data_IF_787211418844
#
_entry.id   IF_787211418844
#
_cell.length_a   1.000
_cell.length_b   1.000
_cell.length_c   1.000
_cell.angle_alpha   90.00
_cell.angle_beta   90.00
_cell.angle_gamma   90.00
#
_symmetry.space_group_name_H-M   'P 1'
#
loop_
_entity.id
_entity.type
_entity.pdbx_description
1 polymer ?
#
# COMPACT_ATOMS: atom_id res chain seq x y z
N UNK A 1 -31.93 -3.32 6.41
CA UNK A 1 -32.06 -2.09 5.55
C UNK A 1 -30.49 -1.75 5.94
N UNK A 2 -29.58 -2.09 4.97
CA UNK A 2 -27.83 -1.69 4.94
C UNK A 2 -28.27 -0.28 3.93
N UNK A 3 -27.85 1.05 4.37
CA UNK A 3 -28.29 1.99 3.21
C UNK A 3 -26.91 2.00 2.84
N UNK A 4 -26.50 1.23 1.47
CA UNK A 4 -25.51 1.23 1.01
C UNK A 4 -25.04 2.31 0.39
N UNK A 5 -24.30 3.76 1.03
CA UNK A 5 -23.73 5.44 0.13
C UNK A 5 -22.62 4.77 -0.10
N UNK A 6 -22.65 4.73 -1.64
CA UNK A 6 -20.88 4.72 -2.19
C UNK A 6 -20.59 5.88 -2.07
N UNK A 7 -20.05 6.65 -1.61
CA UNK A 7 -19.45 7.72 -1.72
C UNK A 7 -17.76 7.78 -2.13
N UNK A 8 -18.07 8.65 -3.53
CA UNK A 8 -17.20 8.66 -4.70
C UNK A 8 -16.28 9.98 -3.72
N UNK A 9 -14.93 10.15 -3.80
CA UNK A 9 -14.36 11.03 -2.92
C UNK A 9 -13.42 10.86 -3.74
N UNK A 10 -12.80 11.99 -4.35
CA UNK A 10 -11.33 12.62 -5.12
C UNK A 10 -10.73 13.07 -3.43
N UNK A 11 -10.34 11.93 -3.00
CA UNK A 11 -9.04 13.24 -1.89
C UNK A 11 -7.64 12.50 -1.92
N UNK A 12 -6.96 13.62 -2.83
CA UNK A 12 -5.87 13.50 -3.01
C UNK A 12 -5.34 13.96 -1.25
N UNK A 13 -5.04 12.68 -0.74
CA UNK A 13 -3.99 13.00 0.62
C UNK A 13 -2.79 12.97 0.29
N UNK A 14 -2.52 14.34 1.06
CA UNK A 14 -1.21 14.79 1.15
C UNK A 14 -0.65 15.59 -0.59
N UNK A 15 -1.29 16.78 -0.68
CA UNK A 15 -1.01 17.64 -1.71
C UNK A 15 0.19 18.36 -1.09
N UNK A 16 1.27 18.37 -1.42
CA UNK A 16 2.64 19.51 -1.54
C UNK A 16 2.60 20.00 -2.98
N UNK A 17 2.11 21.62 -2.61
CA UNK A 17 1.64 21.95 -4.26
C UNK A 17 3.18 21.72 -4.89
N UNK A 18 3.05 21.28 -5.86
CA UNK A 18 4.91 21.41 -6.68
C UNK A 18 4.59 22.28 -8.01
N UNK A 19 4.92 23.09 -8.36
CA UNK A 19 5.17 23.77 -9.39
C UNK A 19 4.76 22.84 -10.65
N UNK A 20 3.87 22.93 -11.63
CA UNK A 20 3.86 22.73 -13.36
C UNK A 20 5.17 22.78 -13.89
N UNK A 21 5.88 21.90 -14.10
CA UNK A 21 6.87 21.88 -15.19
C UNK A 21 6.61 21.46 -16.61
N UNK A 22 6.10 22.19 -17.30
CA UNK A 22 5.98 22.68 -18.77
C UNK A 22 6.79 21.72 -19.52
N UNK A 23 7.04 20.54 -19.81
CA UNK A 23 8.19 19.82 -20.21
C UNK A 23 6.94 18.68 -21.04
N UNK A 24 8.08 18.50 -21.93
CA UNK A 24 7.76 16.60 -22.73
C UNK A 24 8.17 16.03 -21.81
N UNK A 25 7.65 15.28 -20.66
CA UNK A 25 8.24 13.89 -20.06
C UNK A 25 8.18 12.72 -20.77
N UNK A 26 9.57 12.38 -20.99
CA UNK A 26 9.47 10.53 -21.60
C UNK A 26 8.96 9.92 -20.92
N UNK A 27 7.90 9.25 -20.56
CA UNK A 27 7.70 8.45 -19.63
C UNK A 27 8.34 7.10 -20.03
N UNK A 28 9.12 6.83 -18.79
CA UNK A 28 10.11 4.99 -18.25
C UNK A 28 9.62 3.66 -18.82
N UNK A 29 8.37 4.01 -18.51
CA UNK A 29 7.53 3.03 -18.84
C UNK A 29 5.83 3.61 -19.11
N UNK A 30 5.35 2.14 -19.98
CA UNK A 30 3.97 3.00 -20.33
C UNK A 30 2.75 1.88 -19.68
N UNK A 31 1.59 2.49 -20.05
CA UNK A 31 0.67 2.05 -18.78
C UNK A 31 0.05 0.50 -19.17
N UNK A 32 0.51 -0.33 -20.42
CA UNK A 32 0.38 -1.80 -20.13
C UNK A 32 1.12 -2.04 -19.49
N UNK A 33 2.58 -1.79 -19.06
CA UNK A 33 3.58 -1.87 -18.49
C UNK A 33 3.39 -1.83 -17.27
N UNK A 34 2.65 -0.99 -16.95
CA UNK A 34 2.39 -0.40 -15.53
C UNK A 34 1.36 -1.32 -15.02
N UNK A 35 -0.12 -1.60 -16.10
CA UNK A 35 -0.78 -1.94 -15.61
C UNK A 35 -0.28 -3.56 -15.31
N UNK A 36 0.14 -4.31 -16.15
CA UNK A 36 0.56 -5.74 -15.92
C UNK A 36 2.15 -5.69 -14.86
N UNK A 37 2.69 -4.93 -14.54
CA UNK A 37 3.46 -5.40 -12.83
C UNK A 37 2.51 -4.79 -11.84
N UNK A 38 1.17 -4.10 -12.04
CA UNK A 38 0.25 -3.85 -10.44
C UNK A 38 -0.55 -5.79 -10.64
N UNK A 39 -0.95 -6.33 -11.68
CA UNK A 39 -1.68 -7.79 -12.08
C UNK A 39 -0.62 -8.42 -11.55
N UNK A 40 0.59 -8.52 -11.70
CA UNK A 40 1.60 -9.55 -11.36
C UNK A 40 1.91 -9.07 -9.61
N UNK A 41 2.24 -7.75 -9.04
CA UNK A 41 2.09 -7.55 -7.68
C UNK A 41 1.21 -8.16 -6.58
N UNK A 42 -0.37 -7.76 -7.44
CA UNK A 42 -1.67 -7.94 -7.02
C UNK A 42 -1.49 -9.70 -6.57
N UNK A 43 -1.28 -10.49 -7.59
CA UNK A 43 -1.44 -11.70 -7.54
C UNK A 43 -0.49 -12.40 -6.15
N UNK A 44 0.78 -11.72 -6.36
CA UNK A 44 1.83 -12.25 -5.15
C UNK A 44 0.90 -12.01 -3.73
N UNK A 45 0.47 -10.81 -3.82
CA UNK A 45 -0.49 -10.66 -2.32
C UNK A 45 -1.63 -11.32 -2.53
N UNK A 46 -2.26 -11.63 -3.12
CA UNK A 46 -3.72 -12.66 -3.29
C UNK A 46 -2.95 -14.13 -2.40
N UNK A 47 -1.64 -14.31 -3.32
CA UNK A 47 -1.21 -15.76 -2.39
C UNK A 47 -0.52 -15.87 -1.29
N UNK A 48 -0.58 -14.50 -0.47
CA UNK A 48 -0.64 -14.54 0.85
C UNK A 48 -1.66 -14.41 1.94
N UNK A 49 -2.66 -13.52 0.85
CA UNK A 49 -3.48 -13.01 1.82
C UNK A 49 -5.20 -13.15 1.24
N UNK A 50 -6.03 -13.92 2.53
CA UNK A 50 -7.34 -14.12 1.73
C UNK A 50 -8.32 -13.03 1.67
N UNK A 51 -8.96 -13.09 0.29
CA UNK A 51 -9.10 -11.81 -0.29
C UNK A 51 -10.80 -12.87 -0.47
N UNK A 52 -11.75 -11.96 0.03
CA UNK A 52 -13.23 -13.30 -0.42
C UNK A 52 -13.51 -12.25 -1.80
N UNK A 53 -13.58 -11.61 -2.46
CA UNK A 53 -13.75 -11.15 -3.61
C UNK A 53 -13.15 -11.09 -4.65
N UNK A 54 -13.38 -10.94 -5.93
CA UNK A 54 -12.94 -10.22 -6.74
C UNK A 54 -12.31 -8.62 -7.19
N UNK A 55 -11.24 -8.53 -6.48
CA UNK A 55 -10.79 -6.53 -6.01
C UNK A 55 -11.00 -6.19 -7.53
N UNK A 56 -11.48 -4.80 -7.60
CA UNK A 56 -10.60 -4.31 -8.60
C UNK A 56 -10.02 -3.24 -8.31
N UNK A 57 -8.90 -2.76 -9.22
CA UNK A 57 -7.86 -1.94 -8.64
C UNK A 57 -7.61 -1.15 -9.97
N UNK A 58 -7.61 -0.12 -9.85
CA UNK A 58 -7.65 1.54 -10.90
C UNK A 58 -6.19 1.91 -10.22
N UNK A 59 -5.24 1.77 -11.65
CA UNK A 59 -3.72 2.57 -11.59
C UNK A 59 -3.49 3.42 -12.65
N UNK A 60 -2.84 4.71 -12.60
CA UNK A 60 -2.68 5.53 -13.54
C UNK A 60 -1.47 6.51 -13.04
N UNK A 61 -0.90 6.38 -13.98
CA UNK A 61 0.41 8.17 -13.99
C UNK A 61 -0.53 9.01 -13.44
N UNK A 62 0.25 9.05 -12.77
CA UNK A 62 0.17 11.35 -11.48
C UNK A 62 1.10 12.23 -12.28
N UNK A 63 0.83 13.08 -12.93
CA UNK A 63 1.46 14.31 -13.50
C UNK A 63 1.94 15.31 -12.35
N UNK A 64 1.31 14.92 -11.60
CA UNK A 64 1.48 16.19 -10.68
C UNK A 64 2.34 15.45 -9.41
N UNK A 65 3.16 14.45 -9.61
CA UNK A 65 3.92 13.83 -8.69
C UNK A 65 5.10 14.29 -9.14
N UNK A 66 5.56 14.70 -10.58
CA UNK A 66 6.67 14.51 -11.06
C UNK A 66 7.55 15.84 -10.82
N UNK A 67 9.14 15.90 -10.19
CA UNK A 67 9.54 16.99 -9.23
C UNK A 67 9.21 16.88 -7.91
N UNK A 68 8.17 16.14 -7.18
CA UNK A 68 7.74 16.22 -5.72
C UNK A 68 8.38 15.38 -5.25
N UNK A 69 9.32 14.33 -5.61
CA UNK A 69 9.85 13.64 -5.08
C UNK A 69 9.10 12.25 -4.32
N UNK A 70 8.08 12.66 -4.56
CA UNK A 70 6.27 11.46 -4.26
C UNK A 70 7.32 10.19 -5.57
N UNK A 71 7.12 9.36 -5.53
CA UNK A 71 6.66 7.78 -6.01
C UNK A 71 5.91 7.41 -6.67
N UNK A 72 4.42 7.28 -5.42
CA UNK A 72 3.38 6.79 -5.68
C UNK A 72 2.24 7.55 -4.92
N UNK A 73 1.17 7.23 -4.93
CA UNK A 73 -0.20 6.93 -3.74
C UNK A 73 -1.15 6.08 -3.76
N UNK A 74 -1.37 5.44 -2.81
CA UNK A 74 -2.41 4.68 -2.58
C UNK A 74 -3.44 4.96 -1.84
N UNK A 75 -5.05 4.70 -2.51
CA UNK A 75 -6.17 5.11 -1.68
C UNK A 75 -7.31 3.77 -1.59
N UNK A 76 -7.79 3.14 -1.11
CA UNK A 76 -8.82 2.79 -0.16
C UNK A 76 -10.36 3.32 -0.68
N UNK A 77 -10.84 2.59 -1.68
CA UNK A 77 -12.34 2.91 -1.90
C UNK A 77 -13.34 2.96 -0.08
N UNK A 78 -13.82 3.70 0.50
CA UNK A 78 -14.60 3.73 1.72
C UNK A 78 -15.87 3.13 1.76
N UNK A 79 -16.45 2.41 2.29
CA UNK A 79 -17.75 1.84 2.83
C UNK A 79 -17.98 1.89 4.11
N UNK A 80 -19.31 2.93 4.13
CA UNK A 80 -19.84 3.38 5.70
C UNK A 80 -20.90 2.37 6.16
N UNK A 81 -20.29 1.68 7.11
CA UNK A 81 -20.87 0.86 8.20
C UNK A 81 -20.92 1.27 9.73
N UNK A 82 -22.40 1.60 10.12
CA UNK A 82 -21.82 1.90 11.58
C UNK A 82 -21.17 2.99 12.01
N UNK A 83 -20.96 4.22 11.25
CA UNK A 83 -20.07 5.39 11.72
C UNK A 83 -18.82 5.29 11.31
N UNK A 84 -18.30 4.29 10.56
CA UNK A 84 -17.16 4.05 10.50
C UNK A 84 -16.74 3.50 8.94
N UNK A 85 -15.84 3.98 8.08
CA UNK A 85 -15.72 3.78 7.20
C UNK A 85 -14.44 2.30 7.03
N UNK A 86 -14.83 1.28 6.74
CA UNK A 86 -14.17 0.55 6.22
C UNK A 86 -13.72 0.49 4.84
N UNK A 87 -12.55 -0.46 4.70
CA UNK A 87 -12.06 -0.47 3.05
C UNK A 87 -12.56 -1.64 2.59
N UNK A 88 -13.32 -0.68 1.20
CA UNK A 88 -14.40 -1.72 0.30
C UNK A 88 -13.70 -3.26 0.28
N UNK A 89 -12.44 -3.78 0.31
CA UNK A 89 -11.85 -4.73 -0.14
C UNK A 89 -12.04 -5.68 0.79
N UNK A 90 -12.72 -5.47 1.89
CA UNK A 90 -13.16 -6.40 2.92
C UNK A 90 -14.58 -6.68 2.94
N UNK A 91 -15.58 -6.00 2.13
CA UNK A 91 -16.64 -6.07 2.52
C UNK A 91 -17.16 -6.76 0.73
N UNK A 92 -17.70 -8.19 0.99
CA UNK A 92 -18.13 -8.84 -0.48
C UNK A 92 -18.89 -8.49 -1.36
N UNK A 93 -19.80 -7.57 -0.80
CA UNK A 93 -21.05 -7.06 -1.45
C UNK A 93 -20.94 -5.60 -2.87
N UNK A 94 -19.45 -4.77 -2.46
CA UNK A 94 -19.19 -3.98 -2.95
C UNK A 94 -18.45 -4.39 -4.21
N UNK A 95 -19.29 -4.10 -5.12
CA UNK A 95 -18.56 -4.53 -6.85
C UNK A 95 -17.75 -3.10 -7.74
N UNK A 96 -17.98 -1.95 -7.45
CA UNK A 96 -16.91 -0.91 -7.55
C UNK A 96 -15.37 -1.28 -7.47
N UNK A 97 -15.14 -0.30 -7.56
CA UNK A 97 -13.17 0.15 -7.73
C UNK A 97 -13.16 -0.22 -6.12
N UNK A 98 -12.23 -0.79 -6.05
CA UNK A 98 -11.84 -1.22 -4.16
C UNK A 98 -10.53 -0.40 -4.19
N UNK A 99 -9.65 0.11 -4.79
CA UNK A 99 -8.52 0.63 -4.70
C UNK A 99 -8.20 1.60 -6.11
N UNK A 100 -7.31 2.73 -5.63
CA UNK A 100 -6.70 3.25 -6.80
C UNK A 100 -5.40 3.88 -6.00
N UNK A 101 -4.63 3.98 -7.27
CA UNK A 101 -2.97 3.57 -7.26
C UNK A 101 -2.56 4.57 -8.53
N UNK A 102 -1.87 5.99 -7.80
CA UNK A 102 -1.20 7.05 -8.50
C UNK A 102 -0.11 7.00 -8.68
N UNK A 103 0.86 6.54 -9.95
CA UNK A 103 2.43 6.13 -9.90
C UNK A 103 2.89 7.52 -10.70
N UNK A 104 4.09 7.79 -10.32
CA UNK A 104 4.92 8.95 -10.54
C UNK A 104 5.35 8.73 -12.13
N UNK A 105 4.94 8.98 -13.40
CA UNK A 105 5.58 8.51 -14.20
C UNK A 105 7.02 8.87 -14.85
N UNK A 106 8.00 9.88 -14.10
CA UNK A 106 8.98 10.23 -14.35
C UNK A 106 9.78 10.38 -12.69
N UNK A 107 10.17 9.29 -11.79
CA UNK A 107 11.00 9.90 -10.95
C UNK A 107 12.25 10.41 -11.42
N UNK A 108 13.10 10.86 -10.56
CA UNK A 108 14.55 11.80 -10.86
C UNK A 108 15.60 10.46 -11.31
N UNK A 109 15.31 9.29 -10.35
CA UNK A 109 16.47 8.59 -10.97
C UNK A 109 15.73 7.34 -11.56
N UNK A 110 14.62 7.34 -12.22
CA UNK A 110 13.88 6.56 -12.83
C UNK A 110 13.67 5.53 -12.09
N UNK A 111 12.78 4.37 -12.95
CA UNK A 111 12.00 3.32 -13.15
C UNK A 111 12.85 1.89 -12.72
N UNK A 112 13.50 1.11 -12.14
CA UNK A 112 13.41 0.07 -12.45
C UNK A 112 12.23 -1.17 -12.70
N UNK A 113 12.13 -2.03 -13.56
CA UNK A 113 10.84 -2.64 -13.59
C UNK A 113 11.55 -4.34 -13.83
N UNK A 114 12.08 -4.74 -13.62
CA UNK A 114 12.91 -5.98 -13.36
C UNK A 114 12.24 -6.90 -12.04
N UNK A 115 11.91 -8.49 -12.47
CA UNK A 115 11.53 -8.58 -11.43
C UNK A 115 12.34 -9.43 -10.03
N UNK A 116 13.63 -9.23 -10.65
CA UNK A 116 15.13 -9.26 -9.14
C UNK A 116 14.87 -7.81 -8.84
N UNK A 117 15.23 -8.02 -7.26
CA UNK A 117 15.53 -6.57 -6.52
C UNK A 117 16.99 -6.42 -7.08
N UNK A 118 16.71 -5.00 -7.63
CA UNK A 118 17.28 -4.42 -8.42
C UNK A 118 18.83 -3.55 -7.77
N UNK A 119 19.93 -3.42 -7.74
CA UNK A 119 21.05 -3.28 -7.23
C UNK A 119 21.61 -1.81 -7.78
N UNK A 120 20.74 -1.35 -9.14
CA UNK A 120 20.94 0.16 -9.93
C UNK A 120 20.72 1.38 -8.68
N UNK A 121 20.72 2.18 -9.36
CA UNK A 121 20.78 3.60 -8.41
C UNK A 121 18.93 4.45 -9.30
N UNK A 122 18.18 3.17 -9.78
CA UNK A 122 16.63 3.31 -9.71
C UNK A 122 15.85 3.01 -8.69
N UNK A 123 14.67 3.37 -8.31
CA UNK A 123 13.39 2.92 -7.81
C UNK A 123 13.26 1.51 -8.29
N UNK A 124 13.00 0.97 -7.24
CA UNK A 124 12.16 -0.62 -7.58
C UNK A 124 10.52 -0.04 -7.75
N UNK A 125 10.17 -0.48 -8.99
CA UNK A 125 8.40 -0.15 -9.30
C UNK A 125 7.40 -0.99 -8.51
N UNK A 126 8.20 -2.13 -8.29
CA UNK A 126 7.17 -3.36 -7.73
C UNK A 126 7.17 -2.98 -6.43
N UNK A 127 8.45 -2.66 -5.84
CA UNK A 127 8.20 -2.24 -4.12
C UNK A 127 7.06 -0.95 -4.12
N UNK A 128 7.26 -0.01 -5.22
CA UNK A 128 6.09 0.80 -4.77
C UNK A 128 4.93 0.43 -4.84
N UNK A 129 4.57 -0.22 -6.24
CA UNK A 129 3.41 -1.09 -6.13
C UNK A 129 2.85 -2.10 -5.20
N UNK A 130 3.78 -2.38 -4.51
CA UNK A 130 3.06 -3.43 -3.50
C UNK A 130 2.64 -2.30 -1.89
N UNK A 131 4.18 -1.30 -2.05
CA UNK A 131 3.35 -0.37 -0.55
C UNK A 131 2.04 0.17 -1.18
N UNK A 132 1.70 1.02 -1.97
CA UNK A 132 0.62 1.27 -2.76
C UNK A 132 -0.45 0.46 -2.75
N UNK A 133 -0.95 -1.02 -2.79
CA UNK A 133 -1.60 -1.27 -2.65
C UNK A 133 -2.15 -1.94 -1.59
N UNK A 134 -1.13 -1.64 -0.52
CA UNK A 134 -1.38 -2.25 1.15
C UNK A 134 -2.35 -0.65 1.68
N UNK A 135 -1.88 0.19 1.01
CA UNK A 135 -2.36 1.51 1.48
C UNK A 135 -4.60 0.99 0.87
N UNK A 136 -4.23 0.74 -0.45
CA UNK A 136 -5.94 0.26 -1.42
C UNK A 136 -6.21 -0.72 -0.19
N UNK A 137 -5.93 -1.64 0.30
CA UNK A 137 -6.13 -2.46 1.40
C UNK A 137 -6.73 -2.34 2.98
N UNK A 138 -6.69 -0.93 3.28
CA UNK A 138 -6.72 -0.50 4.35
C UNK A 138 -5.77 -0.09 5.04
N UNK A 139 -4.71 0.00 5.04
CA UNK A 139 -3.62 1.04 5.31
C UNK A 139 -3.55 2.32 5.50
N UNK A 140 -4.51 3.02 5.24
CA UNK A 140 -4.50 4.16 5.07
C UNK A 140 -5.44 4.85 6.29
N UNK A 141 -4.97 6.15 6.53
CA UNK A 141 -5.40 7.14 7.65
C UNK A 141 -6.12 8.17 6.64
N UNK A 142 -7.52 8.92 7.43
CA UNK A 142 -8.07 9.95 7.20
C UNK A 142 -7.59 11.19 8.04
N UNK A 143 -6.64 10.82 9.38
CA UNK A 143 -6.46 11.75 9.85
C UNK A 143 -4.83 12.32 9.71
N UNK A 144 -5.16 13.77 9.04
CA UNK A 144 -4.18 15.05 8.31
C UNK A 144 -4.27 15.89 9.44
N UNK A 145 -2.92 16.68 9.50
CA UNK A 145 -2.54 17.55 10.71
C UNK A 145 -3.72 18.93 10.44
N UNK A 146 -4.92 19.00 9.58
CA UNK A 146 -5.76 20.02 9.52
C UNK A 146 -7.47 19.54 9.50
N UNK A 147 -7.30 18.09 8.88
CA UNK A 147 -8.47 17.46 9.00
C UNK A 147 -8.96 16.40 9.72
N UNK A 148 -9.29 15.93 10.30
CA UNK A 148 -9.89 14.77 10.67
C UNK A 148 -11.18 14.03 10.60
N UNK A 149 -10.63 12.68 10.34
CA UNK A 149 -12.04 11.88 9.68
C UNK A 149 -12.72 12.78 7.73
N UNK A 150 -13.59 12.14 7.57
CA UNK A 150 -14.01 12.65 6.25
C UNK A 150 -15.31 13.24 6.34
N UNK A 151 -15.87 14.46 6.52
CA UNK A 151 -16.65 14.96 6.87
C UNK A 151 -17.55 14.87 5.56
N UNK A 152 -18.95 14.02 5.75
CA UNK A 152 -19.98 14.06 4.82
C UNK A 152 -21.38 14.68 5.07
N UNK A 153 -21.78 15.55 4.73
CA UNK A 153 -23.24 16.47 5.26
C UNK A 153 -23.08 16.87 6.56
N UNK A 154 -21.90 17.54 6.93
CA UNK A 154 -21.40 17.80 8.33
C UNK A 154 -21.65 16.81 9.24
N UNK A 155 -21.09 15.36 8.96
CA UNK A 155 -21.29 14.22 9.89
C UNK A 155 -19.99 13.56 9.48
N UNK A 156 -18.97 13.87 10.65
CA UNK A 156 -17.80 13.42 10.14
C UNK A 156 -17.48 12.04 10.80
N UNK A 157 -16.44 10.94 9.72
CA UNK A 157 -16.68 10.00 10.52
C UNK A 157 -14.73 9.19 9.86
N UNK A 158 -14.89 8.09 10.65
CA UNK A 158 -13.60 7.61 10.51
C UNK A 158 -13.56 6.85 10.07
N UNK A 159 -12.18 6.07 9.23
CA UNK A 159 -11.74 5.10 8.92
C UNK A 159 -11.00 4.12 9.67
N UNK A 160 -11.43 2.76 9.68
CA UNK A 160 -11.14 1.51 10.52
C UNK A 160 -10.10 1.75 11.00
N UNK A 161 -9.25 1.71 10.34
CA UNK A 161 -7.21 2.34 10.28
C UNK A 161 -7.62 3.38 11.59
N UNK A 162 -7.84 4.12 11.35
CA UNK A 162 -8.02 5.47 12.16
C UNK A 162 -8.28 5.12 13.91
N UNK A 163 -9.32 4.52 13.65
CA UNK A 163 -10.03 3.98 15.13
C UNK A 163 -8.57 2.49 15.88
N UNK A 164 -8.11 2.28 14.96
CA UNK A 164 -6.98 1.22 15.45
C UNK A 164 -5.31 1.76 16.20
N UNK A 165 -5.32 3.37 16.00
CA UNK A 165 -4.33 4.27 15.89
C UNK A 165 -4.06 4.24 17.73
N UNK A 166 -3.28 3.82 18.36
CA UNK A 166 -3.02 3.95 20.10
C UNK A 166 -1.77 4.24 20.41
N UNK A 167 -2.03 4.93 21.72
CA UNK A 167 -0.59 5.25 22.15
C UNK A 167 -0.02 3.75 23.02
N UNK A 168 0.96 3.96 23.84
CA UNK A 168 1.69 2.36 24.55
C UNK A 168 0.34 2.02 25.53
N UNK A 169 -0.43 2.78 26.13
CA UNK A 169 -1.69 2.93 27.17
C UNK A 169 -2.75 2.18 26.92
N UNK A 170 -2.45 2.33 25.38
CA UNK A 170 -3.92 1.84 25.20
C UNK A 170 -5.15 3.09 24.68
N UNK A 171 -4.56 4.21 25.13
CA UNK A 171 -5.37 5.17 24.84
C UNK A 171 -5.38 5.45 22.94
N UNK A 172 -6.68 5.62 22.86
CA UNK A 172 -6.83 6.30 21.38
C UNK A 172 -6.63 7.61 21.05
N UNK A 173 -6.09 7.54 19.56
CA UNK A 173 -5.54 8.78 18.85
C UNK A 173 -6.80 9.87 19.03
N UNK A 174 -7.73 9.21 18.12
CA UNK A 174 -9.24 10.22 17.53
C UNK A 174 -9.96 9.60 18.33
N UNK A 175 -11.27 10.50 18.57
CA UNK A 175 -12.82 10.02 19.06
C UNK A 175 -13.57 11.33 18.49
N UNK A 176 -14.45 10.82 17.95
CA UNK A 176 -15.58 11.65 17.58
C UNK A 176 -14.53 13.19 16.50
N UNK A 177 -13.80 11.91 15.67
CA UNK A 177 -13.25 13.06 14.38
C UNK A 177 -12.33 14.27 15.13
N UNK A 178 -12.11 13.82 16.88
CA UNK A 178 -10.98 14.62 17.32
C UNK A 178 -9.48 14.28 17.74
N UNK A 179 -8.73 14.68 17.90
CA UNK A 179 -7.51 14.35 18.31
C UNK A 179 -7.70 14.65 19.80
N UNK A 180 -8.37 13.17 20.53
CA UNK A 180 -7.89 13.47 22.47
C UNK A 180 -7.02 13.58 22.94
N UNK A 181 -5.70 12.48 22.46
CA UNK A 181 -4.25 12.17 23.14
C UNK A 181 -3.23 12.33 22.03
N UNK A 182 -2.14 13.38 22.52
CA UNK A 182 -1.32 13.61 22.16
C UNK A 182 0.31 13.06 22.45
N UNK A 183 0.26 12.24 22.10
CA UNK A 183 1.42 10.93 22.39
C UNK A 183 2.05 11.07 21.86
N UNK A 184 3.59 10.80 22.04
CA UNK A 184 4.49 11.24 21.78
C UNK A 184 4.66 9.58 20.76
N UNK A 185 4.70 8.83 20.68
CA UNK A 185 4.70 7.15 19.75
C UNK A 185 3.26 7.15 19.60
N UNK A 186 2.70 6.42 18.57
CA UNK A 186 1.76 5.79 18.27
C UNK A 186 1.91 4.40 17.72
N UNK A 187 0.74 2.95 17.76
CA UNK A 187 1.03 2.44 17.62
C UNK A 187 -0.87 1.19 17.04
N UNK A 188 -0.36 0.59 15.72
CA UNK A 188 -1.48 -0.09 15.57
C UNK A 188 -1.06 -1.41 15.40
N UNK A 189 -1.98 -2.30 16.51
CA UNK A 189 -1.47 -3.90 16.84
C UNK A 189 -0.19 -4.17 16.69
N UNK A 190 0.24 -3.19 18.12
CA UNK A 190 1.46 -3.69 18.64
C UNK A 190 2.53 -2.75 17.65
N UNK A 191 2.55 -2.46 16.15
CA UNK A 191 3.30 -2.12 15.28
C UNK A 191 3.50 -0.44 15.50
N UNK A 192 4.17 0.36 15.97
CA UNK A 192 4.69 1.76 16.02
C UNK A 192 4.76 2.20 14.67
N UNK A 193 3.62 3.23 14.45
CA UNK A 193 3.84 3.91 12.91
C UNK A 193 4.48 5.46 13.11
N UNK A 194 4.65 5.95 11.91
CA UNK A 194 5.13 7.75 11.87
C UNK A 194 4.40 8.75 13.03
N UNK A 195 4.50 9.40 13.22
CA UNK A 195 4.16 10.48 13.74
C UNK A 195 3.38 11.51 12.92
N UNK A 196 4.17 11.63 11.71
CA UNK A 196 3.89 12.97 10.74
C UNK A 196 2.93 11.46 9.72
N UNK A 197 3.13 10.37 9.26
CA UNK A 197 1.86 9.94 8.44
C UNK A 197 1.57 8.47 9.11
N UNK A 198 0.84 8.67 9.69
CA UNK A 198 0.34 7.04 10.44
C UNK A 198 0.12 6.19 9.91
N UNK A 199 -0.19 6.23 8.40
CA UNK A 199 -0.46 5.29 7.59
C UNK A 199 0.83 4.41 7.52
N UNK A 200 2.31 4.69 8.06
CA UNK A 200 3.31 4.22 7.96
C UNK A 200 3.99 3.97 9.16
N UNK A 201 4.76 2.75 9.10
CA UNK A 201 5.28 2.55 10.87
C UNK A 201 6.75 3.21 10.37
N UNK A 202 7.47 2.62 11.45
CA UNK A 202 9.18 3.78 12.24
C UNK A 202 10.04 2.64 10.95
N UNK A 203 9.61 1.26 10.67
CA UNK A 203 10.94 0.48 10.23
C UNK A 203 11.38 0.57 9.28
N UNK A 204 12.98 0.92 8.44
CA UNK A 204 13.37 1.52 7.51
C UNK A 204 13.35 0.37 6.81
N UNK A 205 13.78 -0.72 7.31
CA UNK A 205 13.57 -2.09 6.12
C UNK A 205 12.24 -2.80 5.59
N UNK A 206 11.30 -2.27 6.06
CA UNK A 206 9.53 -2.76 5.91
C UNK A 206 9.04 -1.82 4.30
N UNK A 207 8.11 -2.87 4.16
CA UNK A 207 6.50 -2.38 2.90
C UNK A 207 6.79 -0.64 3.18
N UNK A 208 5.61 -0.66 4.50
CA UNK A 208 5.34 0.02 4.89
C UNK A 208 5.97 1.34 5.55
N UNK A 209 7.29 0.99 5.44
CA UNK A 209 7.86 2.46 5.71
C UNK A 209 7.74 3.59 4.35
N UNK A 210 7.88 4.76 4.89
CA UNK A 210 7.33 6.06 3.71
C UNK A 210 8.35 6.60 3.36
N UNK A 211 9.37 6.01 2.80
CA UNK A 211 10.75 6.39 1.83
C UNK A 211 11.30 5.09 1.70
N UNK A 212 11.78 5.04 -0.10
CA UNK A 212 12.33 3.91 -0.44
C UNK A 212 13.18 4.83 -1.30
N UNK A 213 14.89 3.88 -0.78
CA UNK A 213 15.80 4.50 -1.32
C UNK A 213 16.34 3.89 -2.60
N UNK A 214 16.82 4.60 -3.68
CA UNK A 214 17.23 3.84 -4.97
C UNK A 214 18.16 2.62 -4.65
N UNK A 215 17.78 1.37 -5.54
CA UNK A 215 18.29 0.23 -5.42
C UNK A 215 17.46 -0.95 -4.10
N UNK A 216 16.69 -0.29 -3.48
CA UNK A 216 16.58 -0.91 -2.77
C UNK A 216 14.48 -1.73 -2.76
N UNK A 217 14.46 -2.82 -2.40
CA UNK A 217 13.32 -3.67 -2.68
C UNK A 217 12.98 -3.87 -1.01
N UNK A 218 12.06 -3.85 -1.40
CA UNK A 218 11.05 -3.99 0.31
C UNK A 218 9.71 -5.13 -0.14
N UNK A 219 9.53 -6.06 0.87
CA UNK A 219 8.62 -7.12 0.83
C UNK A 219 7.61 -7.01 1.56
N UNK A 220 6.72 -7.42 1.80
CA UNK A 220 5.58 -8.07 2.73
C UNK A 220 6.37 -8.64 3.89
N UNK A 221 6.28 -8.11 5.04
CA UNK A 221 6.88 -8.85 6.72
C UNK A 221 5.55 -9.05 7.85
N UNK A 222 5.80 -9.89 8.49
CA UNK A 222 5.20 -10.09 9.73
C UNK A 222 3.95 -8.61 10.10
N UNK A 223 5.32 -7.21 10.44
CA UNK A 223 4.50 -5.82 10.72
C UNK A 223 3.14 -5.90 9.97
N UNK A 224 3.61 -5.96 8.57
CA UNK A 224 2.30 -5.53 7.64
C UNK A 224 1.09 -6.17 7.67
N UNK A 225 1.82 -7.34 7.46
CA UNK A 225 0.62 -8.67 7.68
C UNK A 225 -0.38 -8.31 9.04
N UNK A 226 -0.23 -8.08 10.44
CA UNK A 226 -0.34 -7.36 11.57
C UNK A 226 -1.18 -6.44 11.51
N UNK A 227 -0.99 -5.69 10.74
CA UNK A 227 -1.68 -4.50 10.24
C UNK A 227 -2.73 -4.39 9.54
N UNK A 228 -2.43 -5.23 8.76
CA UNK A 228 -3.49 -6.16 7.83
C UNK A 228 -4.81 -6.75 8.11
N UNK A 229 -4.28 -7.49 9.12
CA UNK A 229 -5.31 -8.21 9.91
C UNK A 229 -6.23 -7.38 10.81
N UNK A 230 -5.43 -6.39 11.31
CA UNK A 230 -6.14 -5.81 12.45
C UNK A 230 -7.47 -4.81 11.56
N UNK A 231 -6.82 -4.26 10.00
CA UNK A 231 -8.27 -3.96 9.14
C UNK A 231 -9.00 -5.42 8.24
N UNK A 232 -8.75 -5.95 8.78
CA UNK A 232 -10.13 -6.95 8.44
C UNK A 232 -9.39 -8.08 7.77
N UNK A 233 -8.58 -8.00 6.89
CA UNK A 233 -7.79 -8.53 5.89
C UNK A 233 -6.66 -9.61 6.49
N UNK A 234 -7.15 -11.13 6.60
CA UNK A 234 -6.33 -12.04 6.85
C UNK A 234 -5.69 -12.44 5.67
N UNK A 235 -3.91 -12.23 6.16
CA UNK A 235 -2.60 -12.59 5.46
C UNK A 235 -1.60 -13.69 6.28
N UNK A 236 -1.22 -14.17 5.74
CA UNK A 236 -0.18 -15.42 5.87
C UNK A 236 1.22 -15.31 5.59
N UNK A 237 2.10 -15.34 5.76
CA UNK A 237 3.54 -15.51 5.71
C UNK A 237 3.68 -16.75 5.03
N UNK A 238 3.73 -17.22 4.09
CA UNK A 238 4.47 -18.49 3.57
C UNK A 238 6.07 -18.20 4.11
N UNK A 239 6.65 -18.86 4.67
CA UNK A 239 8.45 -18.78 4.94
C UNK A 239 9.46 -18.87 3.52
N UNK A 240 8.52 -19.32 2.41
CA UNK A 240 9.43 -19.32 1.67
C UNK A 240 9.15 -17.60 0.28
N UNK A 241 8.14 -17.23 0.72
CA UNK A 241 7.74 -15.62 -0.16
C UNK A 241 9.15 -14.84 0.25
N UNK A 242 10.13 -15.29 1.50
CA UNK A 242 10.60 -14.33 2.13
C UNK A 242 12.08 -14.30 1.06
N UNK A 243 12.37 -15.63 -0.07
CA UNK A 243 13.70 -16.30 -0.38
C UNK A 243 13.47 -15.80 -1.98
N UNK A 244 12.25 -15.35 -2.58
CA UNK A 244 12.58 -15.01 -3.40
C UNK A 244 13.46 -14.21 -4.30
N UNK A 245 14.09 -13.46 -3.93
CA UNK A 245 15.35 -13.26 -4.49
C UNK A 245 16.24 -13.75 -4.47
N UNK A 246 16.76 -15.33 -4.63
CA UNK A 246 17.22 -16.19 -4.62
C UNK A 246 16.80 -17.62 -5.64
N UNK A 247 15.75 -17.05 -6.79
CA UNK A 247 15.50 -17.93 -7.23
C UNK A 247 16.36 -17.63 -8.92
N UNK A 248 17.71 -17.97 -8.45
CA UNK A 248 18.95 -18.09 -9.45
C UNK A 248 18.08 -20.05 -9.85
N UNK A 249 17.82 -19.83 -10.76
CA UNK A 249 17.31 -21.10 -12.03
C UNK A 249 18.63 -22.39 -11.65
N UNK A 250 18.61 -22.73 -10.57
CA UNK A 250 18.92 -24.47 -10.04
C UNK A 250 18.42 -25.22 -11.49
N UNK A 251 18.56 -25.36 -12.27
CA UNK A 251 18.19 -26.22 -13.22
C UNK A 251 19.25 -27.63 -12.73
N UNK A 252 18.59 -28.05 -12.40
CA UNK A 252 19.06 -29.72 -11.78
C UNK A 252 18.83 -30.46 -12.97
N UNK A 253 20.06 -29.89 -13.90
CA UNK A 253 20.37 -31.33 -14.84
C UNK A 253 20.55 -32.66 -13.55
N UNK A 254 20.31 -33.33 -13.44
CA UNK A 254 20.24 -34.81 -13.61
C UNK A 254 20.52 -35.50 -14.59
N UNK A 255 21.97 -35.56 -14.40
CA UNK A 255 22.60 -36.23 -15.42
C UNK A 255 22.32 -37.57 -15.04
N UNK A 256 21.76 -38.50 -16.14
CA UNK A 256 21.56 -39.92 -16.05
C UNK A 256 22.94 -40.48 -15.60
N UNK A 257 23.12 -40.98 -14.39
CA UNK A 257 24.38 -41.73 -13.91
C UNK A 257 24.16 -43.09 -14.78
N UNK A 258 24.26 -43.58 -15.94
CA UNK A 258 24.52 -44.53 -16.46
C UNK A 258 25.34 -45.94 -15.55
N UNK A 259 25.11 -46.57 -14.38
CA UNK A 259 25.71 -48.00 -13.78
C UNK A 259 25.96 -48.56 -15.03
N UNK A 260 27.05 -48.55 -15.54
CA UNK A 260 27.54 -50.34 -16.21
C UNK A 260 27.89 -50.57 -15.31
N UNK A 261 27.99 -52.18 -14.78
CA UNK A 261 28.15 -53.26 -14.47
C UNK A 261 27.91 -54.31 -14.35
N UNK A 262 28.41 -55.05 -15.14
CA UNK A 262 28.49 -56.64 -15.61
C UNK A 262 27.27 -57.84 -15.65
#
# INVERSE_FOLDING_TARGET
>A
MILLILIWANVVSGLLMGRRLDGNHTYTINEDQLTHIVSEEWNLIKQQCTINKKAHVSVQFDDRLIGTGILGWGSQTDILINNTLYPSIVIPEHNGIDMLIGINPSPVNGWYTGTTCNTTNQYDLRTVIRHELLHGMGLTTSVFSIDIGRNYNGTCYLRLYDTLIKDAFGNRMVENCSIVNTAKKWYVNGIQVYNNSWSHHVYTNHLMFWELAPGKCQYLKAEEVRMLQAVGVTCTLDQYSLSSAHRSHFSLWLLPIFLLLL
#
